data_IF_472637223233
#
_entry.id   IF_472637223233
#
_cell.length_a   1.000
_cell.length_b   1.000
_cell.length_c   1.000
_cell.angle_alpha   90.00
_cell.angle_beta   90.00
_cell.angle_gamma   90.00
#
_symmetry.space_group_name_H-M   'P 1'
#
loop_
_entity.id
_entity.type
_entity.pdbx_description
1 polymer ?
#
# COMPACT_ATOMS: atom_id res chain seq x y z
N UNK A 1 -27.24 -19.69 12.57
CA UNK A 1 -28.32 -20.52 13.27
C UNK A 1 -27.66 -21.04 14.58
N UNK A 2 -29.24 -20.60 15.12
CA UNK A 2 -29.53 -21.01 16.87
C UNK A 2 -28.91 -22.51 16.80
N UNK A 3 -29.55 -23.42 15.49
CA UNK A 3 -29.23 -25.14 16.06
C UNK A 3 -28.24 -25.09 16.09
N UNK A 4 -27.13 -24.25 15.06
CA UNK A 4 -25.82 -24.54 15.27
C UNK A 4 -25.22 -24.51 16.32
N UNK A 5 -25.66 -23.38 17.16
CA UNK A 5 -24.54 -22.78 18.69
C UNK A 5 -25.35 -23.61 19.60
N UNK A 6 -26.77 -24.23 19.75
CA UNK A 6 -27.24 -24.98 20.86
C UNK A 6 -26.11 -26.53 20.83
N UNK A 7 -26.01 -27.00 19.64
CA UNK A 7 -25.09 -28.02 19.46
C UNK A 7 -23.54 -28.06 19.81
N UNK A 8 -22.99 -27.23 19.49
CA UNK A 8 -21.91 -26.99 19.72
C UNK A 8 -20.90 -26.57 20.21
N UNK A 9 -21.59 -25.56 21.29
CA UNK A 9 -21.44 -24.48 22.14
C UNK A 9 -20.91 -23.00 21.37
N UNK A 10 -20.55 -21.78 22.18
CA UNK A 10 -20.36 -20.36 21.15
C UNK A 10 -19.48 -21.27 20.29
N UNK A 11 -19.39 -20.33 18.94
CA UNK A 11 -18.05 -20.48 18.20
C UNK A 11 -17.59 -19.20 17.98
N UNK A 12 -16.03 -19.19 18.53
CA UNK A 12 -15.42 -18.49 18.11
C UNK A 12 -14.37 -18.02 17.02
N UNK A 13 -14.93 -16.92 16.17
CA UNK A 13 -13.81 -16.53 15.07
C UNK A 13 -13.05 -15.45 15.47
N UNK A 14 -11.59 -15.73 14.96
CA UNK A 14 -10.25 -14.82 15.36
C UNK A 14 -10.15 -14.61 14.04
N UNK A 15 -9.88 -13.40 13.10
CA UNK A 15 -9.33 -13.58 12.32
C UNK A 15 -8.21 -11.79 12.56
N UNK A 16 -7.24 -12.00 11.92
CA UNK A 16 -5.32 -11.35 11.50
C UNK A 16 -5.12 -11.69 10.57
N UNK A 17 -4.63 -10.26 10.47
CA UNK A 17 -3.33 -10.16 9.02
C UNK A 17 -1.93 -9.98 9.42
N UNK A 18 -0.85 -10.27 8.62
CA UNK A 18 0.55 -9.70 9.07
C UNK A 18 1.39 -9.99 7.46
N UNK A 19 2.71 -9.66 7.73
CA UNK A 19 3.15 -9.76 6.60
C UNK A 19 3.51 -7.99 6.12
N UNK A 20 3.97 -7.69 5.24
CA UNK A 20 4.65 -6.09 4.73
C UNK A 20 4.99 -6.30 3.05
N UNK A 21 4.77 -5.50 2.35
CA UNK A 21 5.14 -5.43 0.64
C UNK A 21 6.18 -4.32 1.22
N UNK A 22 7.43 -4.90 1.03
CA UNK A 22 8.46 -4.36 0.87
C UNK A 22 8.89 -3.56 -0.76
N UNK A 23 9.44 -2.36 -0.68
CA UNK A 23 10.03 -1.49 -1.83
C UNK A 23 11.20 -1.23 -2.00
N UNK A 24 12.06 -1.58 -2.94
CA UNK A 24 13.94 -2.02 -3.31
C UNK A 24 13.37 -0.64 -4.66
N UNK A 25 14.15 0.34 -4.58
CA UNK A 25 14.06 1.72 -5.78
C UNK A 25 15.38 1.97 -5.97
N UNK A 26 15.78 1.75 -7.32
CA UNK A 26 17.02 2.37 -7.78
C UNK A 26 16.57 3.86 -8.39
N UNK A 27 16.61 5.01 -8.77
CA UNK A 27 16.97 6.07 -9.75
C UNK A 27 17.55 6.75 -10.14
N UNK A 28 17.60 8.01 -11.15
CA UNK A 28 18.43 8.63 -11.62
C UNK A 28 17.51 9.64 -11.88
N UNK A 29 18.42 11.32 -11.74
CA UNK A 29 17.85 12.11 -12.23
C UNK A 29 18.66 13.04 -13.43
N UNK A 30 18.57 14.01 -14.31
CA UNK A 30 18.83 14.56 -14.96
C UNK A 30 18.65 16.32 -14.88
N UNK A 31 19.07 17.15 -15.31
CA UNK A 31 19.11 18.51 -15.55
C UNK A 31 18.75 18.66 -16.94
N UNK A 32 17.78 19.54 -17.37
CA UNK A 32 18.16 19.44 -18.77
C UNK A 32 17.95 21.29 -18.44
N UNK A 33 18.87 21.73 -18.83
CA UNK A 33 19.13 22.83 -19.12
C UNK A 33 19.33 23.35 -17.66
N UNK A 34 19.25 24.86 -17.42
CA UNK A 34 19.04 25.49 -15.80
C UNK A 34 17.85 25.53 -15.30
N UNK A 35 16.83 25.24 -15.67
CA UNK A 35 15.29 25.44 -15.29
C UNK A 35 14.31 24.03 -15.09
N UNK A 36 15.06 22.85 -15.99
CA UNK A 36 14.40 21.72 -16.05
C UNK A 36 14.81 20.49 -15.42
N UNK A 37 14.51 19.65 -14.40
CA UNK A 37 14.78 18.10 -14.50
C UNK A 37 14.08 16.68 -14.60
N UNK A 38 14.38 15.82 -14.76
CA UNK A 38 13.51 14.98 -15.09
C UNK A 38 14.24 13.65 -14.64
N UNK A 39 13.68 12.76 -14.21
CA UNK A 39 14.17 11.68 -13.19
C UNK A 39 13.25 10.92 -13.33
N UNK A 40 14.06 9.22 -13.57
CA UNK A 40 12.63 7.99 -13.32
C UNK A 40 13.31 7.04 -12.08
N UNK A 41 12.73 6.55 -11.40
CA UNK A 41 12.46 5.50 -10.61
C UNK A 41 12.05 4.32 -11.44
N UNK A 42 12.76 3.22 -10.68
CA UNK A 42 12.96 2.03 -11.15
C UNK A 42 12.36 0.91 -9.99
N UNK A 43 11.07 0.17 -9.84
CA UNK A 43 11.06 -0.09 -8.20
C UNK A 43 10.76 -1.29 -8.50
N UNK A 44 10.89 -2.27 -7.28
CA UNK A 44 10.71 -3.70 -7.34
C UNK A 44 10.06 -4.14 -5.91
N UNK A 45 8.84 -4.34 -6.28
CA UNK A 45 8.17 -4.89 -5.03
C UNK A 45 8.09 -6.27 -4.22
N UNK A 46 8.05 -6.68 -3.42
CA UNK A 46 8.60 -8.15 -2.86
C UNK A 46 8.02 -8.31 -1.23
N UNK A 47 7.65 -8.99 -1.22
CA UNK A 47 6.80 -9.57 0.34
C UNK A 47 5.63 -10.76 0.08
N UNK A 48 5.20 -11.18 1.29
CA UNK A 48 4.25 -11.82 1.68
C UNK A 48 3.03 -11.45 2.40
N UNK A 49 1.72 -10.95 2.57
CA UNK A 49 0.49 -10.43 3.09
C UNK A 49 -0.22 -12.24 3.73
N UNK A 50 0.07 -12.21 4.76
CA UNK A 50 -0.68 -13.59 5.97
C UNK A 50 -2.23 -13.13 6.07
N UNK A 51 -3.13 -13.35 5.87
CA UNK A 51 -4.28 -13.34 6.54
C UNK A 51 -4.97 -14.34 6.43
N UNK A 52 -4.86 -14.93 8.02
CA UNK A 52 -5.64 -16.01 8.68
C UNK A 52 -7.10 -15.95 9.24
N UNK A 53 -8.08 -17.02 9.34
CA UNK A 53 -9.10 -17.05 9.99
C UNK A 53 -9.29 -18.43 11.15
N UNK A 54 -9.33 -18.10 12.53
CA UNK A 54 -9.17 -19.17 13.04
C UNK A 54 -10.67 -19.60 13.63
N UNK A 55 -11.22 -20.94 13.33
CA UNK A 55 -12.78 -21.06 14.19
C UNK A 55 -12.66 -21.99 15.21
N UNK A 56 -12.94 -21.78 16.47
CA UNK A 56 -12.69 -22.32 17.44
C UNK A 56 -14.29 -23.07 18.18
N UNK A 57 -14.07 -23.71 18.67
CA UNK A 57 -15.64 -24.80 19.14
C UNK A 57 -15.37 -24.71 20.47
N UNK A 58 -16.44 -24.37 21.26
CA UNK A 58 -15.81 -23.87 22.98
C UNK A 58 -16.64 -25.10 24.14
N UNK A 59 -17.40 -26.00 23.12
CA UNK A 59 -18.26 -26.92 24.26
C UNK A 59 -17.68 -28.01 24.03
N UNK A 60 -16.95 -28.61 23.09
CA UNK A 60 -16.31 -29.75 23.22
C UNK A 60 -14.91 -29.89 22.83
N UNK A 61 -14.03 -30.38 23.54
CA UNK A 61 -12.62 -30.69 23.20
C UNK A 61 -12.33 -31.82 21.65
N UNK A 62 -13.31 -32.46 21.70
CA UNK A 62 -13.21 -33.50 20.28
C UNK A 62 -13.51 -32.78 19.08
N UNK A 63 -13.96 -31.88 19.27
CA UNK A 63 -13.98 -30.64 18.14
C UNK A 63 -12.82 -30.34 17.63
N UNK A 64 -12.24 -30.32 16.16
CA UNK A 64 -11.16 -29.61 16.09
C UNK A 64 -11.33 -27.88 15.72
N UNK A 65 -10.40 -27.50 15.87
CA UNK A 65 -10.29 -25.73 15.71
C UNK A 65 -9.90 -25.68 14.01
N UNK A 66 -10.68 -25.12 13.16
CA UNK A 66 -10.19 -25.02 11.83
C UNK A 66 -9.80 -23.60 11.39
N UNK A 67 -8.18 -23.74 11.12
CA UNK A 67 -7.45 -22.31 11.04
C UNK A 67 -7.56 -22.69 9.26
N UNK A 68 -7.86 -21.21 8.75
CA UNK A 68 -8.16 -20.77 7.12
C UNK A 68 -7.31 -20.02 7.23
N UNK A 69 -6.76 -19.76 6.01
CA UNK A 69 -5.56 -18.85 5.87
C UNK A 69 -5.83 -18.15 4.09
N UNK A 70 -5.04 -17.57 3.91
CA UNK A 70 -4.78 -16.77 2.06
C UNK A 70 -3.38 -16.38 2.93
N UNK A 71 -2.16 -16.70 1.66
CA UNK A 71 -0.95 -16.15 1.95
C UNK A 71 -0.53 -15.96 0.10
N UNK A 72 -0.17 -14.18 0.58
CA UNK A 72 -0.31 -13.72 -0.77
C UNK A 72 0.86 -13.26 -0.96
N UNK A 73 2.08 -13.92 -1.86
CA UNK A 73 3.15 -13.55 -2.19
C UNK A 73 3.69 -12.65 -3.67
N UNK A 74 4.00 -11.86 -3.26
CA UNK A 74 4.54 -10.14 -3.98
C UNK A 74 5.27 -9.93 -4.63
N UNK A 75 5.09 -10.18 -5.84
CA UNK A 75 6.22 -9.93 -6.80
C UNK A 75 6.42 -8.85 -8.02
N UNK A 76 6.50 -7.66 -7.77
CA UNK A 76 5.90 -6.64 -9.18
C UNK A 76 7.50 -5.81 -9.62
N UNK A 77 7.70 -5.53 -10.01
CA UNK A 77 8.69 -4.59 -11.05
C UNK A 77 7.71 -3.25 -11.71
N UNK A 78 7.82 -1.97 -11.04
CA UNK A 78 7.09 -1.00 -11.74
C UNK A 78 8.48 0.53 -12.04
N UNK A 79 7.93 1.69 -12.32
CA UNK A 79 8.60 2.87 -12.49
C UNK A 79 7.69 3.67 -12.31
N UNK A 80 8.66 4.72 -11.89
CA UNK A 80 7.74 6.17 -11.70
C UNK A 80 8.97 7.13 -12.21
N UNK A 81 7.73 8.12 -12.86
CA UNK A 81 8.27 9.28 -13.72
C UNK A 81 8.10 10.39 -12.75
N UNK A 82 9.53 11.70 -13.00
CA UNK A 82 9.19 13.00 -12.23
C UNK A 82 10.08 13.88 -13.23
N UNK A 83 9.06 14.78 -12.91
CA UNK A 83 9.99 16.24 -14.02
C UNK A 83 9.55 17.54 -12.92
N UNK A 84 10.42 18.49 -13.05
CA UNK A 84 10.79 19.23 -12.28
C UNK A 84 10.91 20.59 -12.27
N UNK A 85 10.45 21.85 -12.78
CA UNK A 85 10.80 22.91 -13.33
C UNK A 85 11.20 23.71 -12.10
N UNK A 86 12.04 24.45 -12.14
CA UNK A 86 12.34 25.97 -11.02
C UNK A 86 12.80 27.18 -11.42
N UNK A 87 12.03 28.31 -11.54
CA UNK A 87 12.96 29.46 -12.27
C UNK A 87 12.93 30.42 -10.50
N UNK A 88 13.35 31.48 -10.95
CA UNK A 88 13.47 32.31 -9.78
C UNK A 88 12.87 33.47 -10.72
N UNK A 89 11.97 34.45 -9.36
CA UNK A 89 11.41 35.80 -10.24
C UNK A 89 11.35 36.53 -9.51
N UNK A 90 10.71 37.60 -9.76
CA UNK A 90 11.25 39.13 -8.85
C UNK A 90 12.70 39.96 -8.38
N UNK A 91 13.32 39.75 -9.69
CA UNK A 91 14.23 40.35 -9.14
C UNK A 91 15.43 39.12 -8.66
N UNK A 92 15.14 37.90 -8.59
CA UNK A 92 15.72 36.45 -8.11
C UNK A 92 15.46 36.57 -6.77
N UNK A 93 14.14 37.10 -5.83
CA UNK A 93 13.96 37.49 -4.51
C UNK A 93 13.57 35.89 -4.25
N UNK A 94 12.78 35.54 -5.06
CA UNK A 94 11.90 34.56 -4.82
C UNK A 94 12.19 33.20 -6.11
N UNK A 95 12.17 32.17 -5.46
CA UNK A 95 12.52 30.70 -6.72
C UNK A 95 11.10 30.02 -6.21
N UNK A 96 10.10 29.99 -7.59
CA UNK A 96 8.92 28.81 -8.28
C UNK A 96 9.72 27.72 -8.64
N UNK A 97 9.00 27.00 -7.90
CA UNK A 97 9.41 24.94 -8.03
C UNK A 97 7.97 24.16 -8.47
N UNK A 98 8.20 24.17 -9.79
CA UNK A 98 6.60 23.15 -9.87
C UNK A 98 7.25 21.89 -10.15
N UNK A 99 6.49 20.69 -9.74
CA UNK A 99 6.59 19.32 -9.69
C UNK A 99 5.67 18.34 -10.42
N UNK A 100 6.11 17.30 -10.94
CA UNK A 100 5.04 16.74 -11.40
C UNK A 100 5.21 15.12 -11.21
N UNK A 101 4.83 14.08 -10.90
CA UNK A 101 5.27 12.57 -11.01
C UNK A 101 4.34 11.74 -11.37
N UNK A 102 4.06 10.82 -12.00
CA UNK A 102 4.12 9.88 -12.68
C UNK A 102 4.05 8.40 -12.49
N UNK A 103 3.75 7.95 -11.03
CA UNK A 103 3.56 6.14 -11.09
C UNK A 103 2.97 5.35 -11.50
N UNK A 104 3.44 4.37 -12.69
CA UNK A 104 2.57 3.15 -13.73
C UNK A 104 2.21 2.41 -12.37
N UNK A 105 0.72 1.93 -12.56
CA UNK A 105 -0.20 1.09 -11.81
C UNK A 105 0.67 -0.42 -12.19
N UNK A 106 0.47 -1.37 -11.27
CA UNK A 106 1.11 -2.84 -11.55
C UNK A 106 -0.08 -3.62 -10.94
N UNK A 107 -0.05 -4.47 -11.38
CA UNK A 107 -0.90 -6.05 -11.10
C UNK A 107 1.01 -6.79 -9.92
N UNK A 108 0.12 -6.71 -8.75
CA UNK A 108 1.79 -6.91 -7.79
C UNK A 108 1.28 -9.03 -8.07
N UNK A 109 1.92 -9.25 -8.74
CA UNK A 109 1.68 -10.98 -9.37
C UNK A 109 2.38 -11.80 -8.04
N UNK A 110 2.14 -12.77 -8.35
CA UNK A 110 2.41 -13.65 -7.20
C UNK A 110 1.70 -14.87 -7.21
N UNK A 111 1.98 -16.12 -6.06
CA UNK A 111 1.43 -16.69 -5.93
C UNK A 111 0.45 -16.43 -4.86
N UNK A 112 -0.81 -17.06 -4.58
CA UNK A 112 -1.41 -17.02 -4.04
C UNK A 112 -2.07 -18.48 -3.10
N UNK A 113 -1.87 -18.83 -1.57
CA UNK A 113 -1.72 -20.18 -1.71
C UNK A 113 -3.18 -20.06 -0.81
N UNK A 114 -4.54 -20.89 -0.69
CA UNK A 114 -5.39 -21.04 0.29
C UNK A 114 -5.20 -22.00 0.84
N UNK A 115 -5.52 -22.40 1.91
CA UNK A 115 -5.47 -23.14 2.63
C UNK A 115 -6.60 -23.10 4.13
N UNK A 116 -6.82 -24.50 4.22
CA UNK A 116 -7.81 -24.94 5.40
C UNK A 116 -7.19 -25.59 6.05
N UNK A 117 -6.99 -25.75 7.75
CA UNK A 117 -6.88 -27.62 8.14
C UNK A 117 -7.15 -27.45 9.18
N UNK A 118 -8.15 -28.51 9.89
CA UNK A 118 -8.29 -29.27 10.97
C UNK A 118 -6.43 -29.60 12.05
N UNK A 119 -7.26 -28.77 13.11
CA UNK A 119 -5.87 -29.03 14.19
C UNK A 119 -6.19 -29.61 15.26
N UNK A 120 -5.64 -30.22 15.91
CA UNK A 120 -5.97 -30.87 17.11
C UNK A 120 -5.90 -29.92 18.67
N UNK A 121 -6.06 -30.13 19.69
CA UNK A 121 -6.19 -29.58 20.67
C UNK A 121 -4.58 -29.22 21.39
N UNK A 122 -3.52 -29.35 20.70
CA UNK A 122 -1.93 -29.65 20.88
C UNK A 122 -2.04 -28.36 19.65
N UNK A 123 -2.29 -28.08 18.68
CA UNK A 123 -2.10 -27.27 17.56
C UNK A 123 -1.38 -27.59 16.77
N UNK A 124 -1.72 -28.82 16.61
CA UNK A 124 -0.65 -29.88 15.06
C UNK A 124 -1.95 -29.94 14.08
N UNK A 125 -1.62 -29.74 12.83
CA UNK A 125 -2.50 -29.70 11.64
C UNK A 125 -2.73 -31.71 11.63
N UNK A 126 -3.85 -32.07 11.64
CA UNK A 126 -4.28 -33.47 11.58
C UNK A 126 -4.87 -33.83 10.24
N UNK A 127 -5.46 -32.65 9.66
CA UNK A 127 -5.83 -32.99 8.52
C UNK A 127 -5.84 -31.97 7.90
N UNK A 128 -5.68 -31.97 6.19
CA UNK A 128 -5.81 -30.69 5.43
C UNK A 128 -7.46 -31.10 4.90
N UNK A 129 -8.09 -29.77 5.11
CA UNK A 129 -9.33 -29.67 4.37
C UNK A 129 -9.30 -28.51 3.30
N UNK A 130 -8.04 -27.83 2.95
CA UNK A 130 -8.00 -27.60 1.47
C UNK A 130 -6.72 -26.83 1.02
N UNK A 131 -5.81 -26.97 -0.04
CA UNK A 131 -4.80 -26.28 0.38
C UNK A 131 -4.31 -26.16 -1.51
N UNK A 132 -4.62 -25.25 -2.12
CA UNK A 132 -4.80 -24.68 -3.16
C UNK A 132 -3.36 -23.58 -3.39
N UNK A 133 -2.69 -24.15 -4.36
CA UNK A 133 -1.97 -22.36 -4.74
C UNK A 133 -2.24 -22.18 -6.42
N UNK A 134 -2.73 -20.93 -6.47
CA UNK A 134 -3.03 -20.22 -7.26
C UNK A 134 -2.32 -19.05 -8.10
N UNK A 135 -1.21 -19.23 -9.11
CA UNK A 135 -0.40 -18.25 -9.66
C UNK A 135 -1.44 -17.29 -10.43
N UNK A 136 -2.55 -16.99 -10.91
CA UNK A 136 -3.30 -16.03 -11.86
C UNK A 136 -3.83 -15.42 -10.98
N UNK A 137 -4.19 -14.68 -9.30
CA UNK A 137 -4.60 -13.95 -8.74
C UNK A 137 -3.56 -13.11 -8.47
N UNK A 138 -3.85 -11.48 -8.97
CA UNK A 138 -3.03 -10.64 -8.80
C UNK A 138 -4.04 -9.78 -8.15
N UNK A 139 -3.49 -9.44 -6.96
CA UNK A 139 -3.55 -7.72 -6.77
C UNK A 139 -3.52 -6.38 -7.58
N UNK A 140 -3.98 -5.29 -7.91
CA UNK A 140 -3.62 -4.72 -8.61
C UNK A 140 -3.57 -3.31 -7.94
N UNK A 141 -2.62 -2.71 -7.52
CA UNK A 141 -1.68 -1.01 -7.27
C UNK A 141 -2.65 -0.34 -8.36
N UNK A 142 -2.85 0.59 -8.16
CA UNK A 142 -3.09 1.87 -9.07
C UNK A 142 -2.30 2.73 -9.09
N UNK A 143 -1.99 3.50 -11.05
CA UNK A 143 -1.51 4.41 -10.89
C UNK A 143 -2.09 5.63 -10.11
N UNK A 144 -0.44 6.46 -10.14
CA UNK A 144 -0.36 7.70 -9.11
C UNK A 144 -0.01 8.74 -9.72
N UNK A 145 -0.83 9.85 -9.88
CA UNK A 145 -0.60 11.19 -10.17
C UNK A 145 0.13 11.93 -8.90
N UNK A 146 0.80 12.78 -9.10
CA UNK A 146 0.93 14.08 -8.00
C UNK A 146 1.60 15.29 -8.87
N UNK A 147 1.20 16.05 -8.09
CA UNK A 147 1.44 17.61 -8.72
C UNK A 147 1.51 18.43 -7.48
N UNK A 148 2.89 19.35 -7.98
CA UNK A 148 2.46 20.24 -6.34
C UNK A 148 3.67 21.73 -6.86
N UNK A 149 3.40 22.75 -6.09
CA UNK A 149 4.68 23.74 -6.35
C UNK A 149 4.68 24.06 -4.85
N UNK A 150 6.22 24.76 -4.88
CA UNK A 150 6.30 25.81 -3.95
C UNK A 150 6.90 27.18 -4.19
N UNK A 151 6.63 27.77 -3.28
CA UNK A 151 6.84 29.48 -3.65
C UNK A 151 8.31 29.52 -2.65
N UNK A 152 9.42 29.67 -2.55
CA UNK A 152 10.39 30.03 -1.51
C UNK A 152 10.90 31.59 -1.41
N UNK A 153 10.69 32.47 -0.85
CA UNK A 153 11.65 33.29 -0.36
C UNK A 153 12.50 33.17 0.11
N UNK A 154 14.05 33.18 -0.28
CA UNK A 154 15.76 32.71 0.42
C UNK A 154 15.56 33.27 1.89
N UNK A 155 15.48 32.18 2.73
CA UNK A 155 16.38 32.38 3.91
C UNK A 155 14.80 32.72 4.86
N UNK A 156 13.87 33.10 4.28
CA UNK A 156 12.46 33.58 5.24
C UNK A 156 11.62 32.69 5.36
N UNK A 157 10.71 32.32 4.18
CA UNK A 157 9.86 31.29 4.47
C UNK A 157 9.71 30.61 2.91
N UNK A 158 8.75 29.62 2.66
CA UNK A 158 8.69 28.87 2.04
C UNK A 158 6.96 28.43 2.00
N UNK A 159 5.98 28.44 1.08
CA UNK A 159 4.95 27.58 0.81
C UNK A 159 4.65 26.73 0.00
N UNK A 160 4.41 25.71 0.30
CA UNK A 160 4.41 24.19 -0.50
C UNK A 160 2.91 24.09 -0.67
N UNK A 161 2.27 23.46 -1.53
CA UNK A 161 1.05 22.45 -1.88
C UNK A 161 1.08 21.80 -3.04
N UNK A 162 1.03 20.12 -2.70
CA UNK A 162 1.20 19.23 -3.54
C UNK A 162 -0.11 18.19 -3.06
N UNK A 163 -0.80 17.85 -4.72
CA UNK A 163 -2.18 17.15 -5.10
C UNK A 163 -1.55 15.91 -5.62
N UNK A 164 -2.17 14.50 -4.70
CA UNK A 164 -2.21 13.51 -5.18
C UNK A 164 -3.37 12.83 -5.54
N UNK A 165 -3.68 12.09 -6.90
CA UNK A 165 -4.09 11.09 -6.99
C UNK A 165 -4.11 9.73 -7.19
N UNK A 166 -4.48 8.89 -6.79
CA UNK A 166 -4.60 7.43 -7.21
C UNK A 166 -6.24 7.19 -7.68
N UNK A 167 -5.61 6.29 -8.69
CA UNK A 167 -6.92 5.47 -9.35
C UNK A 167 -7.43 4.32 -8.81
N UNK A 168 -7.83 4.18 -7.51
CA UNK A 168 -8.18 2.90 -6.80
C UNK A 168 -9.34 2.04 -7.69
N UNK A 169 -10.12 2.84 -8.16
CA UNK A 169 -11.31 2.52 -8.95
C UNK A 169 -11.23 1.45 -10.23
N UNK A 170 -9.40 1.53 -10.43
CA UNK A 170 -9.29 0.79 -11.65
C UNK A 170 -8.76 -0.75 -11.08
N UNK A 171 -8.40 -1.11 -9.86
CA UNK A 171 -7.88 -1.73 -9.11
C UNK A 171 -8.97 -3.14 -8.88
N UNK A 172 -8.23 -3.97 -8.63
CA UNK A 172 -9.15 -5.71 -8.13
C UNK A 172 -8.75 -5.91 -7.02
N UNK A 173 -9.52 -6.47 -5.97
CA UNK A 173 -8.89 -6.85 -5.22
C UNK A 173 -9.44 -8.50 -4.87
N UNK A 174 -8.76 -9.32 -4.19
CA UNK A 174 -9.27 -10.60 -3.98
C UNK A 174 -10.58 -10.77 -3.72
N UNK A 175 -12.08 -11.50 -3.95
CA UNK A 175 -12.51 -11.43 -3.31
C UNK A 175 -13.15 -11.97 -1.45
N UNK A 176 -13.83 -10.94 -1.00
CA UNK A 176 -13.66 -11.64 0.37
C UNK A 176 -14.99 -11.92 0.60
N UNK A 177 -15.19 -13.00 1.39
CA UNK A 177 -16.86 -13.91 1.17
C UNK A 177 -17.52 -12.84 2.21
N UNK A 178 -19.04 -12.61 1.41
CA UNK A 178 -19.96 -11.73 2.00
C UNK A 178 -19.64 -10.05 2.06
N UNK A 179 -18.94 -10.16 1.15
CA UNK A 179 -18.21 -7.93 1.23
C UNK A 179 -17.99 -7.53 -0.33
N UNK A 180 -19.25 -7.22 -0.51
CA UNK A 180 -18.76 -6.84 -1.95
C UNK A 180 -17.98 -4.92 -1.69
N UNK A 181 -16.90 -5.46 -2.03
CA UNK A 181 -15.76 -4.18 -1.97
C UNK A 181 -15.38 -3.44 -3.39
N UNK A 182 -15.57 -1.78 -3.13
CA UNK A 182 -15.65 -1.27 -4.59
C UNK A 182 -14.43 -0.12 -4.12
N UNK A 183 -13.78 -0.50 -4.72
CA UNK A 183 -12.54 1.05 -4.19
C UNK A 183 -12.86 2.38 -5.45
N UNK A 184 -12.61 3.29 -4.63
CA UNK A 184 -12.87 4.75 -5.22
C UNK A 184 -11.73 5.24 -5.46
N UNK A 185 -11.83 6.38 -6.15
CA UNK A 185 -10.15 7.03 -6.32
C UNK A 185 -10.30 7.97 -5.23
N UNK A 186 -8.80 7.99 -4.84
CA UNK A 186 -7.94 8.75 -3.05
C UNK A 186 -7.53 9.77 -4.14
N UNK A 187 -7.89 10.80 -3.60
CA UNK A 187 -7.12 12.46 -3.57
C UNK A 187 -6.98 12.62 -2.36
N UNK A 188 -5.63 13.61 -2.43
CA UNK A 188 -4.88 13.84 -1.11
C UNK A 188 -4.31 15.11 -1.41
N UNK A 189 -4.70 16.03 -0.34
CA UNK A 189 -3.97 17.34 -1.02
C UNK A 189 -3.09 18.07 0.41
N UNK A 190 -2.05 18.23 0.21
CA UNK A 190 -1.42 18.68 1.42
C UNK A 190 -0.61 19.90 1.27
N UNK A 191 -0.86 20.96 2.32
CA UNK A 191 -0.22 22.39 2.34
C UNK A 191 0.73 22.31 3.60
N UNK A 192 1.98 22.95 2.84
CA UNK A 192 3.30 23.45 3.95
C UNK A 192 3.58 24.78 3.87
N UNK A 193 4.10 25.06 5.11
CA UNK A 193 4.06 26.36 5.54
C UNK A 193 5.50 26.01 6.17
N UNK A 194 6.69 27.45 5.68
CA UNK A 194 7.97 27.30 6.53
C UNK A 194 8.51 28.37 6.96
N UNK A 195 8.73 29.22 8.01
CA UNK A 195 9.02 30.60 8.05
C UNK A 195 10.28 30.58 9.22
N UNK A 196 11.16 31.22 8.54
CA UNK A 196 12.90 31.72 9.42
C UNK A 196 12.93 32.59 9.73
N UNK A 197 12.17 33.14 11.14
CA UNK A 197 12.55 34.44 11.35
C UNK A 197 14.08 35.35 11.18
N UNK A 198 14.78 34.38 11.29
CA UNK A 198 16.21 35.21 11.29
C UNK A 198 17.47 33.94 11.33
N UNK A 199 17.93 33.77 10.21
CA UNK A 199 18.89 33.35 10.01
C UNK A 199 20.07 32.80 10.88
N UNK A 200 20.62 33.88 11.46
CA UNK A 200 21.38 34.42 12.17
C UNK A 200 21.52 34.66 13.42
N UNK A 201 20.19 34.84 13.83
CA UNK A 201 20.03 34.54 14.98
C UNK A 201 19.92 33.66 15.90
N UNK A 202 21.47 33.19 16.61
CA UNK A 202 21.48 31.72 17.48
C UNK A 202 21.47 32.76 18.79
N UNK A 203 20.56 32.83 19.25
CA UNK A 203 20.25 33.06 20.86
C UNK A 203 20.17 31.30 21.44
#
# INVERSE_FOLDING_TARGET
>A
DPLIVSKYGDIKYYKYGSGSVNKLFVGGALNIGKKLAVGVELIDYFGTLYKHSDVEFSSDNTIRTIVSGNDYTISAFSAKFGAQFFTPFANDKYLLTLGATYSIGRDLGGDITDYSYAMDATGIAVDTLYHNVNSNNTIKMPGELAVGFTIKRQNKWMVGMDYTYQAWKSTSFPPVRGVDFEATASHSLKVGVEYTPNMYDVR
#
